data_IF_690735290489
#
_entry.id   IF_690735290489
#
_cell.length_a   1.000
_cell.length_b   1.000
_cell.length_c   1.000
_cell.angle_alpha   90.00
_cell.angle_beta   90.00
_cell.angle_gamma   90.00
#
_symmetry.space_group_name_H-M   'P 1'
#
loop_
_entity.id
_entity.type
_entity.pdbx_description
1 polymer ?
#
# COMPACT_ATOMS: atom_id res chain seq x y z
N UNK A 1 43.65 58.31 1.37
CA UNK A 1 43.36 57.52 -0.20
C UNK A 1 42.76 56.10 0.91
N UNK A 2 41.46 55.94 1.15
CA UNK A 2 40.81 55.00 2.13
C UNK A 2 39.81 54.40 0.76
N UNK A 3 40.03 52.68 0.79
CA UNK A 3 38.82 52.19 -0.66
C UNK A 3 37.94 51.63 0.72
N UNK A 4 36.60 51.78 -0.39
CA UNK A 4 35.25 51.50 0.59
C UNK A 4 35.07 50.26 -0.09
N UNK A 5 34.98 49.15 0.92
CA UNK A 5 34.24 47.77 0.39
C UNK A 5 32.95 47.57 0.68
N UNK A 6 32.12 47.53 -0.63
CA UNK A 6 30.90 47.11 -0.76
C UNK A 6 30.23 46.13 -0.10
N UNK A 7 29.80 45.74 1.05
CA UNK A 7 29.22 44.85 1.21
C UNK A 7 28.04 44.46 0.23
N UNK A 8 28.15 43.21 -0.37
CA UNK A 8 26.63 42.85 -1.13
C UNK A 8 25.81 41.54 -0.49
N UNK A 9 24.75 41.72 -0.49
CA UNK A 9 23.88 41.34 0.47
C UNK A 9 23.18 40.32 -0.80
N UNK A 10 23.33 39.01 -0.37
CA UNK A 10 22.86 37.91 -1.00
C UNK A 10 21.59 37.35 -0.40
N UNK A 11 20.57 37.49 -0.84
CA UNK A 11 19.10 37.17 -0.78
C UNK A 11 19.04 35.92 -1.19
N UNK A 12 18.59 35.34 -0.21
CA UNK A 12 18.43 33.69 -0.05
C UNK A 12 16.89 33.46 -0.22
N UNK A 13 16.72 32.96 -1.29
CA UNK A 13 15.35 32.94 -2.05
C UNK A 13 14.36 31.65 -1.20
N UNK A 14 14.02 32.03 -0.01
CA UNK A 14 13.22 30.97 0.42
C UNK A 14 12.27 30.28 -0.20
N UNK A 15 12.37 29.55 -0.96
CA UNK A 15 11.63 28.52 -1.58
C UNK A 15 10.41 27.98 -0.74
N UNK A 16 9.17 28.37 -0.66
CA UNK A 16 8.15 27.36 0.26
C UNK A 16 7.60 26.87 -1.16
N UNK A 17 7.94 25.84 -1.12
CA UNK A 17 7.27 24.52 -1.73
C UNK A 17 6.14 24.23 -1.61
N UNK A 18 4.93 24.58 -1.49
CA UNK A 18 3.47 23.86 -1.67
C UNK A 18 3.57 22.72 -1.55
N UNK A 19 3.60 21.86 -0.53
CA UNK A 19 3.35 20.51 -0.31
C UNK A 19 1.37 20.33 -0.86
N UNK A 20 1.55 19.65 -2.03
CA UNK A 20 0.80 19.24 -3.01
C UNK A 20 0.11 18.14 -1.71
N UNK A 21 -1.00 17.74 -2.45
CA UNK A 21 -1.21 16.09 -1.54
C UNK A 21 -0.63 15.24 -2.71
N UNK A 22 -0.16 14.70 -2.32
CA UNK A 22 0.35 13.59 -2.98
C UNK A 22 -0.67 12.69 -3.22
N UNK A 23 -1.39 11.98 -4.27
CA UNK A 23 -2.95 11.44 -4.70
C UNK A 23 -2.78 10.22 -5.37
N UNK A 24 -3.01 8.63 -5.84
CA UNK A 24 -3.08 8.21 -6.77
C UNK A 24 -4.17 7.85 -6.87
N UNK A 25 -4.40 6.90 -8.56
CA UNK A 25 -5.88 6.81 -8.48
C UNK A 25 -6.11 5.72 -9.31
N UNK A 26 -6.67 4.35 -9.36
CA UNK A 26 -6.94 3.51 -10.38
C UNK A 26 -7.98 3.10 -10.23
N UNK A 27 -8.49 3.89 -11.48
CA UNK A 27 -10.24 3.73 -11.90
C UNK A 27 -10.72 2.42 -12.57
N UNK A 28 -9.37 1.90 -13.06
CA UNK A 28 -9.55 0.12 -13.42
C UNK A 28 -8.03 -0.49 -13.63
N UNK A 29 -7.67 -1.83 -13.42
CA UNK A 29 -7.12 -2.43 -13.08
C UNK A 29 -6.52 -3.54 -14.69
N UNK A 30 -7.10 -2.57 -15.74
CA UNK A 30 -7.10 -3.29 -17.10
C UNK A 30 -5.34 -2.79 -17.37
N UNK A 31 -4.46 -1.65 -16.76
CA UNK A 31 -3.23 -2.40 -16.72
C UNK A 31 -2.85 -2.02 -15.40
N UNK A 32 -1.67 -2.32 -15.05
CA UNK A 32 -1.27 -2.81 -13.28
C UNK A 32 0.72 -2.25 -13.34
N UNK A 33 0.74 -1.00 -14.17
CA UNK A 33 1.46 -0.22 -14.19
C UNK A 33 1.78 0.30 -12.49
N UNK A 34 2.91 0.37 -11.62
CA UNK A 34 3.02 1.08 -10.55
C UNK A 34 2.28 0.38 -9.25
N UNK A 35 1.70 -1.14 -9.90
CA UNK A 35 1.17 -2.20 -8.77
C UNK A 35 2.69 -3.05 -8.64
N UNK A 36 2.52 -3.68 -7.48
CA UNK A 36 3.28 -5.07 -7.02
C UNK A 36 2.35 -6.24 -7.00
N UNK A 37 1.95 -7.38 -7.09
CA UNK A 37 1.18 -8.31 -6.94
C UNK A 37 2.29 -9.41 -6.48
N UNK A 38 1.54 -9.79 -4.88
CA UNK A 38 2.52 -11.07 -4.07
C UNK A 38 1.81 -11.59 -4.05
N UNK A 39 2.31 -13.25 -3.91
CA UNK A 39 1.57 -14.52 -3.40
C UNK A 39 0.53 -14.60 -4.39
N UNK A 40 -0.53 -14.89 -3.96
CA UNK A 40 -1.80 -15.28 -5.28
C UNK A 40 -2.36 -14.18 -5.39
N UNK A 41 -1.80 -13.14 -5.35
CA UNK A 41 -2.83 -12.02 -6.14
C UNK A 41 -2.50 -11.62 -7.51
N UNK A 42 -3.21 -11.27 -8.73
CA UNK A 42 -3.36 -11.79 -9.85
C UNK A 42 -4.36 -10.68 -10.85
N UNK A 43 -3.64 -10.18 -11.45
CA UNK A 43 -5.26 -9.27 -12.75
C UNK A 43 -6.14 -10.45 -13.24
N UNK A 44 -7.52 -9.75 -12.73
CA UNK A 44 -8.18 -10.40 -13.66
C UNK A 44 -9.56 -9.31 -14.24
N UNK A 45 -9.27 -9.46 -15.52
CA UNK A 45 -9.91 -8.66 -16.26
C UNK A 45 -9.86 -6.89 -15.97
N UNK A 46 -10.39 -6.18 -15.21
CA UNK A 46 -10.39 -4.34 -14.73
C UNK A 46 -10.22 -4.65 -13.24
N UNK A 47 -10.25 -5.86 -12.57
CA UNK A 47 -9.84 -6.19 -11.12
C UNK A 47 -8.61 -6.70 -11.04
N UNK A 48 -7.96 -6.94 -9.38
CA UNK A 48 -7.26 -7.82 -8.91
C UNK A 48 -7.90 -8.44 -8.11
N UNK A 49 -7.71 -9.64 -8.35
CA UNK A 49 -7.82 -11.06 -7.53
C UNK A 49 -7.04 -11.18 -6.48
N UNK A 50 -6.90 -10.99 -5.34
CA UNK A 50 -5.71 -11.35 -3.84
C UNK A 50 -5.75 -12.91 -3.72
N UNK A 51 -7.61 -13.17 -3.70
CA UNK A 51 -7.16 -15.36 -3.66
C UNK A 51 -8.29 -15.39 -4.69
N UNK A 52 -7.90 -16.48 -5.52
CA UNK A 52 -9.14 -17.46 -5.83
C UNK A 52 -9.72 -17.93 -5.20
N UNK A 53 -10.52 -19.15 -5.51
CA UNK A 53 -11.67 -19.79 -5.17
C UNK A 53 -10.55 -21.55 -4.88
N UNK A 54 -9.48 -21.16 -4.23
CA UNK A 54 -9.01 -22.44 -3.98
C UNK A 54 -8.40 -22.59 -2.54
N UNK A 55 -8.42 -23.16 -1.97
CA UNK A 55 -7.55 -23.37 -0.47
C UNK A 55 -6.12 -22.54 -0.50
N UNK A 56 -5.94 -22.16 1.02
CA UNK A 56 -4.64 -22.01 1.26
C UNK A 56 -3.93 -20.85 0.23
N UNK A 57 -4.39 -20.00 0.14
CA UNK A 57 -4.67 -18.60 -0.38
C UNK A 57 -3.90 -17.51 0.68
N UNK A 58 -3.21 -16.80 0.10
CA UNK A 58 -2.56 -15.30 0.52
C UNK A 58 -1.84 -14.51 -0.72
N UNK A 59 -2.41 -13.33 -0.66
CA UNK A 59 -2.12 -12.54 -1.31
C UNK A 59 -1.74 -11.10 -1.20
N UNK A 60 -1.23 -9.95 -1.78
CA UNK A 60 -1.49 -8.57 -1.46
C UNK A 60 -0.94 -8.17 -2.68
N UNK A 61 -1.58 -7.06 -2.82
CA UNK A 61 -1.44 -5.82 -3.89
C UNK A 61 -0.94 -4.19 -3.21
N UNK A 62 0.51 -4.40 -3.91
CA UNK A 62 0.80 -3.14 -2.91
C UNK A 62 0.82 -2.07 -4.05
N UNK A 63 0.90 -0.33 -3.59
CA UNK A 63 1.20 0.62 -4.69
C UNK A 63 2.93 0.51 -4.76
N UNK A 64 3.46 0.40 -5.86
CA UNK A 64 4.73 0.57 -6.13
C UNK A 64 5.86 1.60 -5.28
N UNK A 65 4.90 2.35 -5.31
CA UNK A 65 5.39 4.43 -4.84
C UNK A 65 5.11 4.34 -3.15
N UNK A 66 6.34 4.73 -2.36
CA UNK A 66 6.13 5.01 -1.11
C UNK A 66 4.89 6.17 -1.20
N UNK A 67 4.32 6.40 0.04
CA UNK A 67 3.47 7.55 0.31
C UNK A 67 3.46 7.88 1.29
N UNK A 68 3.77 9.69 1.23
CA UNK A 68 3.76 10.36 2.87
C UNK A 68 2.63 10.42 3.73
N UNK A 69 2.18 9.75 4.54
CA UNK A 69 1.12 9.71 5.68
C UNK A 69 1.12 10.59 7.07
N UNK A 70 2.06 11.24 7.10
CA UNK A 70 2.55 12.19 8.37
C UNK A 70 1.51 13.12 8.68
N UNK A 71 1.05 13.47 7.62
CA UNK A 71 0.42 14.83 7.94
C UNK A 71 -1.09 14.17 7.60
N UNK A 72 -1.51 12.54 7.69
CA UNK A 72 -2.86 11.80 7.64
C UNK A 72 -3.19 11.12 6.22
N UNK A 73 -4.20 10.98 5.98
CA UNK A 73 -4.48 10.04 4.62
C UNK A 73 -5.53 9.80 4.21
N UNK A 74 -6.16 10.29 3.36
CA UNK A 74 -7.57 9.89 2.63
C UNK A 74 -7.79 8.11 1.76
N UNK A 75 -8.28 7.38 1.95
CA UNK A 75 -8.12 6.63 0.96
C UNK A 75 -9.68 5.44 0.55
N UNK A 76 -10.39 5.48 -0.72
CA UNK A 76 -11.30 5.14 -0.69
C UNK A 76 -11.04 4.10 -1.87
N UNK A 77 -11.47 2.96 -1.75
CA UNK A 77 -11.37 1.96 -2.62
C UNK A 77 -12.70 0.89 -2.83
N UNK A 78 -12.77 0.12 -3.67
CA UNK A 78 -14.01 -0.64 -3.90
C UNK A 78 -13.32 -2.25 -4.07
N UNK A 79 -14.46 -3.48 -3.47
CA UNK A 79 -14.02 -4.48 -3.34
C UNK A 79 -15.33 -5.38 -3.18
N UNK A 80 -14.90 -6.78 -3.68
CA UNK A 80 -15.88 -7.72 -3.18
C UNK A 80 -15.33 -8.84 -2.71
N UNK A 81 -15.93 -9.10 -2.19
CA UNK A 81 -16.05 -10.71 -1.28
C UNK A 81 -17.21 -11.53 -1.95
N UNK A 82 -16.56 -12.77 -2.28
CA UNK A 82 -18.00 -13.98 -2.91
C UNK A 82 -17.70 -14.95 -1.90
N UNK A 83 -18.52 -15.51 -1.02
CA UNK A 83 -18.57 -16.86 -0.30
C UNK A 83 -18.19 -17.95 -1.38
N UNK A 84 -17.37 -18.57 -0.84
CA UNK A 84 -17.55 -20.41 -1.10
C UNK A 84 -18.62 -21.03 -1.10
N UNK A 85 -18.87 -21.72 -2.45
CA UNK A 85 -20.28 -22.30 -3.06
C UNK A 85 -20.91 -23.47 -1.98
N UNK A 86 -19.65 -23.92 -0.92
CA UNK A 86 -19.69 -24.97 -0.11
C UNK A 86 -19.76 -24.27 1.63
N UNK A 87 -19.81 -22.76 1.45
CA UNK A 87 -19.72 -22.50 3.26
C UNK A 87 -18.47 -21.89 3.62
N UNK A 88 -18.28 -21.25 4.73
CA UNK A 88 -16.82 -21.01 5.45
C UNK A 88 -16.49 -19.48 4.48
N UNK A 89 -16.72 -18.23 4.66
CA UNK A 89 -16.13 -17.37 4.01
C UNK A 89 -15.13 -17.11 5.13
N UNK A 90 -13.90 -17.40 5.12
CA UNK A 90 -12.76 -17.30 6.03
C UNK A 90 -11.58 -16.68 4.90
N UNK A 91 -10.45 -15.60 5.25
CA UNK A 91 -10.14 -15.48 6.56
C UNK A 91 -10.72 -13.78 6.61
N UNK A 92 -10.70 -13.37 5.07
CA UNK A 92 -11.29 -11.49 5.37
C UNK A 92 -9.97 -10.92 4.30
N UNK A 93 -10.20 -9.70 4.54
CA UNK A 93 -9.47 -8.75 3.44
C UNK A 93 -8.58 -7.74 4.91
N UNK A 94 -7.73 -6.60 4.39
CA UNK A 94 -7.03 -5.92 4.93
C UNK A 94 -7.06 -4.97 4.22
N UNK A 95 -6.73 -3.67 4.09
CA UNK A 95 -6.22 -2.39 3.95
C UNK A 95 -5.03 -2.36 4.62
N UNK A 96 -3.47 -2.23 4.17
CA UNK A 96 -2.38 -2.09 4.84
C UNK A 96 -1.77 -0.43 4.51
N UNK A 97 -1.03 -0.13 5.62
CA UNK A 97 0.08 0.48 5.29
C UNK A 97 1.61 0.00 6.14
N UNK A 98 2.40 0.04 5.05
CA UNK A 98 3.66 -0.58 6.04
C UNK A 98 4.84 -0.17 5.55
N UNK A 99 5.84 -0.27 6.12
CA UNK A 99 7.25 0.17 6.00
C UNK A 99 8.66 -0.96 5.81
N UNK A 100 7.83 -2.71 5.71
CA UNK A 100 8.18 -3.27 6.19
C UNK A 100 9.33 -3.50 4.72
N UNK A 101 10.72 -4.68 5.62
CA UNK A 101 12.17 -4.14 4.53
C UNK A 101 12.02 -4.79 3.10
N UNK A 102 10.94 -5.53 3.09
CA UNK A 102 10.86 -6.51 1.41
C UNK A 102 10.41 -5.14 0.71
N UNK A 103 9.80 -4.22 1.48
CA UNK A 103 9.31 -2.99 0.62
C UNK A 103 7.94 -3.57 -0.53
N UNK A 104 7.74 -3.28 -1.87
CA UNK A 104 6.29 -3.83 -2.24
C UNK A 104 6.62 -4.95 -2.82
N UNK A 105 7.77 -6.13 -2.13
CA UNK A 105 7.38 -7.57 -2.13
C UNK A 105 7.23 -8.03 -1.07
N UNK A 106 6.38 -7.21 0.07
CA UNK A 106 5.96 -7.77 1.57
C UNK A 106 4.90 -8.62 1.53
N UNK A 107 5.18 -9.80 2.33
CA UNK A 107 3.49 -10.54 2.82
C UNK A 107 4.04 -10.78 3.71
N UNK A 108 2.95 -10.77 4.99
CA UNK A 108 2.73 -11.47 5.76
C UNK A 108 2.24 -12.74 5.52
N UNK A 109 1.76 -13.22 7.30
CA UNK A 109 1.38 -14.46 7.79
C UNK A 109 -0.39 -14.70 6.89
N UNK A 110 -0.24 -16.15 6.62
CA UNK A 110 -1.62 -16.18 6.29
C UNK A 110 -2.89 -16.64 7.06
N UNK A 111 -3.99 -17.48 6.12
CA UNK A 111 -5.27 -17.21 6.84
C UNK A 111 -5.47 -16.16 7.89
N UNK A 112 -5.55 -15.94 9.18
CA UNK A 112 -6.16 -15.18 10.43
C UNK A 112 -5.04 -14.56 10.06
N UNK A 113 -3.65 -14.16 9.39
CA UNK A 113 -2.55 -13.13 9.30
C UNK A 113 -3.35 -11.97 8.35
N UNK A 114 -4.16 -12.47 7.10
CA UNK A 114 -4.48 -11.52 6.18
C UNK A 114 -3.80 -11.07 5.64
N UNK A 115 -2.13 -11.74 5.24
CA UNK A 115 -1.07 -11.43 4.41
C UNK A 115 -0.17 -9.94 5.32
N UNK A 116 -0.88 -9.92 6.39
CA UNK A 116 -0.38 -8.47 7.08
C UNK A 116 0.42 -8.74 8.39
N UNK A 117 -0.22 -9.77 9.55
CA UNK A 117 -0.14 -9.96 10.66
C UNK A 117 0.11 -11.52 10.77
N UNK A 118 0.49 -12.32 11.84
CA UNK A 118 0.70 -13.44 11.85
C UNK A 118 0.11 -14.32 12.23
N UNK A 119 0.50 -16.03 11.16
CA UNK A 119 -0.60 -16.73 10.52
C UNK A 119 -0.44 -17.94 10.73
N UNK A 120 -1.00 -18.77 9.86
CA UNK A 120 -0.77 -20.18 9.84
C UNK A 120 0.26 -20.86 9.43
N UNK A 121 1.07 -19.77 8.47
CA UNK A 121 2.05 -19.60 7.78
C UNK A 121 2.72 -18.18 7.70
N UNK A 122 3.98 -18.00 8.08
CA UNK A 122 4.60 -16.79 8.07
C UNK A 122 4.33 -16.06 9.33
N UNK A 123 5.02 -14.85 8.58
CA UNK A 123 5.55 -13.86 10.11
C UNK A 123 4.21 -12.54 9.65
N UNK A 124 4.21 -11.67 11.00
CA UNK A 124 4.10 -10.16 10.71
C UNK A 124 4.38 -9.79 9.70
N UNK A 125 4.18 -8.34 9.19
CA UNK A 125 4.67 -7.32 8.57
C UNK A 125 5.51 -6.61 9.86
N UNK A 126 6.69 -6.36 9.73
CA UNK A 126 6.84 -5.20 10.95
C UNK A 126 6.63 -3.63 10.43
N UNK A 127 6.38 -2.43 11.18
CA UNK A 127 5.94 -1.61 11.34
C UNK A 127 4.78 -1.06 10.32
N UNK A 128 3.32 -1.79 10.47
CA UNK A 128 2.29 -1.96 9.77
C UNK A 128 1.17 -1.38 10.54
N UNK A 129 0.33 -1.25 10.12
CA UNK A 129 -0.77 -0.30 10.62
C UNK A 129 -2.04 -1.07 9.54
N UNK A 130 -3.21 -1.81 9.88
CA UNK A 130 -4.56 -2.85 9.25
C UNK A 130 -5.76 -2.13 9.62
N UNK A 131 -6.69 -1.63 8.31
CA UNK A 131 -7.92 -2.17 8.99
C UNK A 131 -8.62 -2.93 7.69
N UNK A 132 -9.19 -3.96 9.18
CA UNK A 132 -9.67 -5.45 8.26
C UNK A 132 -11.14 -5.23 8.28
N UNK A 133 -11.39 -6.36 6.88
CA UNK A 133 -12.27 -6.42 6.67
C UNK A 133 -12.86 -8.02 7.14
N UNK A 134 -12.95 -8.44 8.25
CA UNK A 134 -13.18 -9.57 9.34
C UNK A 134 -14.35 -10.35 8.86
N UNK A 135 -14.63 -11.33 8.19
CA UNK A 135 -15.30 -12.28 7.49
C UNK A 135 -16.04 -13.36 8.22
#
# INVERSE_FOLDING_TARGET
MHPSTRLAWFAIPLLCSLLSAQGFQFTSFANTAGLSLVGSASPSSNRIRLTDLLANQTGAMWHATPQPISAGFDSTFSFRISPPISGIAAAGMAFVIHDAPAGNMSLGGSAWGLGYGSGASGTALPKSIAIEIDT
#
